data_IF_069449203876
#
_entry.id   IF_069449203876
#
_cell.length_a   1.000
_cell.length_b   1.000
_cell.length_c   1.000
_cell.angle_alpha   90.00
_cell.angle_beta   90.00
_cell.angle_gamma   90.00
#
_symmetry.space_group_name_H-M   'P 1'
#
loop_
_entity.id
_entity.type
_entity.pdbx_description
1 polymer ?
#
# COMPACT_ATOMS: atom_id res chain seq x y z
N UNK A 1 11.44 13.72 19.48
CA UNK A 1 11.83 13.74 19.37
C UNK A 1 11.43 13.40 19.00
N UNK A 2 11.57 13.23 18.75
CA UNK A 2 11.45 13.04 18.33
C UNK A 2 11.15 12.37 17.53
N UNK A 3 11.32 12.18 17.22
CA UNK A 3 11.49 11.48 17.27
C UNK A 3 10.17 11.28 16.84
N UNK A 4 10.76 11.05 16.86
CA UNK A 4 9.91 10.04 16.83
C UNK A 4 9.10 9.99 15.70
N UNK A 5 9.64 10.04 15.52
CA UNK A 5 9.27 10.11 14.80
C UNK A 5 9.08 9.29 14.31
N UNK A 6 9.21 9.08 13.60
CA UNK A 6 9.39 8.31 13.29
C UNK A 6 8.75 6.68 13.12
N UNK A 7 8.72 6.96 14.31
CA UNK A 7 8.70 6.32 14.69
C UNK A 7 7.19 5.91 14.35
N UNK A 8 6.78 6.05 13.76
CA UNK A 8 5.53 5.93 12.24
C UNK A 8 6.51 4.62 11.84
N UNK A 9 7.15 4.65 12.05
CA UNK A 9 8.35 3.91 11.23
C UNK A 9 7.62 2.65 11.10
N UNK A 10 7.05 2.27 12.04
CA UNK A 10 6.20 1.03 12.03
C UNK A 10 5.42 0.51 11.07
N UNK A 11 5.19 1.62 10.44
CA UNK A 11 3.55 1.76 9.61
C UNK A 11 4.98 1.59 8.21
N UNK A 12 4.56 0.61 7.49
CA UNK A 12 5.47 1.20 6.21
C UNK A 12 4.76 1.80 5.04
N UNK A 13 5.66 2.41 4.47
CA UNK A 13 5.31 3.37 3.23
C UNK A 13 4.81 3.04 2.05
N UNK A 14 5.76 1.99 1.86
CA UNK A 14 4.71 1.04 0.42
C UNK A 14 5.25 -0.20 0.95
N UNK A 15 4.88 -1.05 0.17
CA UNK A 15 5.36 -2.16 0.54
C UNK A 15 4.82 -3.02 -0.79
N UNK A 16 5.79 -4.40 -1.34
CA UNK A 16 5.37 -4.97 -2.76
C UNK A 16 4.13 -5.69 -2.56
N UNK A 17 4.03 -6.68 -3.85
CA UNK A 17 2.89 -7.06 -4.22
C UNK A 17 2.49 -8.28 -2.80
N UNK A 18 3.20 -8.93 -2.62
CA UNK A 18 3.22 -10.11 -1.95
C UNK A 18 2.67 -9.64 -0.36
N UNK A 19 3.34 -8.47 0.01
CA UNK A 19 2.89 -8.03 1.27
C UNK A 19 1.79 -7.28 1.26
N UNK A 20 1.28 -6.23 0.28
CA UNK A 20 -0.14 -6.00 -0.01
C UNK A 20 -1.17 -6.87 -0.09
N UNK A 21 -1.14 -8.30 -0.57
CA UNK A 21 -1.99 -8.99 -0.35
C UNK A 21 -2.31 -9.50 0.73
N UNK A 22 -1.04 -9.79 1.44
CA UNK A 22 -1.26 -10.38 3.09
C UNK A 22 -1.91 -9.05 3.60
N UNK A 23 -1.52 -7.94 3.70
CA UNK A 23 -2.62 -6.83 4.14
C UNK A 23 -3.70 -6.28 4.02
N UNK A 24 -4.15 -6.64 2.59
CA UNK A 24 -5.47 -7.05 2.35
C UNK A 24 -6.47 -7.98 2.71
N UNK A 25 -5.72 -9.24 2.84
CA UNK A 25 -6.09 -10.26 2.95
C UNK A 25 -6.87 -11.17 1.73
N UNK A 26 -6.21 -10.93 1.00
CA UNK A 26 -6.43 -11.32 -1.00
C UNK A 26 -5.18 -11.90 -1.44
N UNK A 27 -5.63 -12.67 -2.62
CA UNK A 27 -4.50 -12.94 -3.84
C UNK A 27 -3.70 -12.08 -4.31
N UNK A 28 -2.40 -12.17 -4.61
CA UNK A 28 -1.59 -11.82 -4.78
C UNK A 28 -2.30 -10.57 -6.01
N UNK A 29 -2.73 -11.37 -7.39
CA UNK A 29 -3.51 -10.74 -8.29
C UNK A 29 -4.23 -9.88 -7.98
N UNK A 30 -5.41 -9.84 -7.01
CA UNK A 30 -6.42 -8.99 -6.75
C UNK A 30 -5.71 -7.98 -6.57
N UNK A 31 -4.57 -8.05 -5.00
CA UNK A 31 -3.86 -6.84 -4.64
C UNK A 31 -3.16 -6.01 -5.71
N UNK A 32 -2.79 -7.22 -7.17
CA UNK A 32 -1.66 -5.93 -8.10
C UNK A 32 -2.75 -5.07 -8.41
N UNK A 33 -4.46 -5.58 -8.79
CA UNK A 33 -5.52 -5.33 -9.24
C UNK A 33 -5.43 -3.94 -8.60
N UNK A 34 -6.01 -3.56 -7.21
CA UNK A 34 -6.30 -2.62 -6.48
C UNK A 34 -5.31 -1.75 -6.48
N UNK A 35 -4.09 -2.22 -6.50
CA UNK A 35 -3.12 -1.10 -6.42
C UNK A 35 -2.57 -0.60 -7.85
N UNK A 36 -2.96 -1.34 -8.93
CA UNK A 36 -3.63 0.17 -10.37
C UNK A 36 -4.34 0.80 -10.09
N UNK A 37 -5.77 0.19 -9.82
CA UNK A 37 -6.93 1.01 -9.47
C UNK A 37 -6.62 2.73 -8.68
N UNK A 38 -5.56 2.05 -7.36
CA UNK A 38 -5.85 3.17 -6.50
C UNK A 38 -4.75 3.96 -6.81
N UNK A 39 -3.76 3.69 -7.88
CA UNK A 39 -2.81 4.62 -8.53
C UNK A 39 -1.88 4.69 -7.63
N UNK A 40 -1.38 3.93 -6.88
CA UNK A 40 -0.44 3.53 -5.47
C UNK A 40 0.66 2.74 -6.17
N UNK A 41 0.70 2.28 -7.40
CA UNK A 41 2.11 1.77 -8.04
C UNK A 41 3.09 2.52 -8.08
N UNK A 42 4.38 2.29 -7.60
CA UNK A 42 5.60 3.05 -7.75
C UNK A 42 6.86 2.39 -8.38
N UNK A 43 7.71 2.26 -9.20
CA UNK A 43 8.52 2.17 -9.30
C UNK A 43 10.01 2.57 -8.98
N UNK A 44 10.71 1.56 -8.52
CA UNK A 44 12.18 2.00 -7.90
C UNK A 44 12.86 1.18 -7.93
N UNK A 45 13.62 1.70 -9.07
CA UNK A 45 14.54 1.09 -9.79
C UNK A 45 13.53 -0.32 -10.60
N UNK A 46 14.28 -1.66 -10.13
CA UNK A 46 13.63 -2.85 -10.72
C UNK A 46 12.76 -3.25 -9.50
N UNK A 47 12.45 -2.60 -8.62
CA UNK A 47 11.14 -2.81 -8.00
C UNK A 47 10.21 -2.18 -8.27
N UNK A 48 8.51 -3.09 -8.05
CA UNK A 48 7.22 -2.59 -7.66
C UNK A 48 6.65 -2.45 -6.67
N UNK A 49 6.38 -1.21 -6.25
CA UNK A 49 5.87 -1.15 -4.62
C UNK A 49 4.64 -0.45 -4.77
N UNK A 50 4.13 -0.16 -3.56
CA UNK A 50 2.41 0.26 -3.55
C UNK A 50 2.53 0.86 -2.15
N UNK A 51 1.94 1.95 -2.52
CA UNK A 51 1.65 2.80 -1.48
C UNK A 51 1.10 2.86 -0.92
N UNK A 52 1.16 2.99 0.91
CA UNK A 52 0.11 1.94 1.52
C UNK A 52 -1.14 3.23 1.88
N UNK A 53 -0.22 4.67 2.03
CA UNK A 53 -1.63 5.32 2.43
C UNK A 53 -2.67 5.89 1.49
N UNK A 54 -2.24 5.47 -0.17
CA UNK A 54 -2.96 5.32 -1.17
C UNK A 54 -4.04 4.55 -1.27
N UNK A 55 -3.36 3.10 -1.07
CA UNK A 55 -4.51 1.91 -1.06
C UNK A 55 -5.31 2.22 0.35
N UNK A 56 -5.14 2.93 1.12
CA UNK A 56 -6.11 2.90 2.27
C UNK A 56 -6.83 4.12 1.69
N UNK A 57 -6.53 4.78 1.64
CA UNK A 57 -7.51 6.35 0.85
C UNK A 57 -8.59 5.75 0.02
N UNK A 58 -7.74 4.53 -1.44
CA UNK A 58 -9.06 3.78 -1.94
C UNK A 58 -9.97 3.12 -1.63
N UNK A 59 -9.28 2.10 -0.85
CA UNK A 59 -10.29 1.77 0.20
C UNK A 59 -11.59 2.15 0.39
N UNK A 60 -11.08 3.08 1.42
CA UNK A 60 -11.96 4.08 1.96
C UNK A 60 -12.96 4.61 1.10
N UNK A 61 -12.47 5.33 -0.13
CA UNK A 61 -13.78 5.97 -1.32
C UNK A 61 -14.49 4.70 -1.84
N UNK A 62 -13.94 3.64 -1.78
CA UNK A 62 -15.00 2.33 -2.77
C UNK A 62 -15.48 1.60 -1.35
N UNK A 63 -15.56 1.70 -0.28
CA UNK A 63 -16.51 1.00 0.78
C UNK A 63 -17.05 2.08 1.36
N UNK A 64 -16.83 3.26 1.05
CA UNK A 64 -17.91 4.26 1.63
C UNK A 64 -19.91 3.97 1.15
N UNK A 65 -20.50 3.89 2.28
CA UNK A 65 -21.89 3.87 1.72
C UNK A 65 -22.46 4.13 2.42
#
# INVERSE_FOLDING_TARGET
MKKTKFRKTDRQISVDAEKLAALLGCGRATAVKIGSKAGAKIQIGRRVLYKVATIEKYLDEISEN
#
